data_IF_096870471673
#
_entry.id   IF_096870471673
#
_cell.length_a   1.000
_cell.length_b   1.000
_cell.length_c   1.000
_cell.angle_alpha   90.00
_cell.angle_beta   90.00
_cell.angle_gamma   90.00
#
_symmetry.space_group_name_H-M   'P 1'
#
loop_
_entity.id
_entity.type
_entity.pdbx_description
1 polymer ?
#
# COMPACT_ATOMS: atom_id res chain seq x y z
N UNK A 1 61.08 -92.00 15.69
CA UNK A 1 60.33 -92.03 14.26
C UNK A 1 60.26 -90.70 13.71
N UNK A 2 60.85 -90.19 12.93
CA UNK A 2 60.87 -89.10 11.83
C UNK A 2 59.40 -89.23 10.97
N UNK A 3 58.94 -87.83 10.92
CA UNK A 3 57.95 -88.05 9.46
C UNK A 3 58.26 -86.54 8.97
N UNK A 4 58.40 -86.71 7.52
CA UNK A 4 58.60 -85.74 6.59
C UNK A 4 57.83 -84.55 6.44
N UNK A 5 58.27 -83.66 5.25
CA UNK A 5 56.74 -82.40 5.02
C UNK A 5 57.67 -81.41 4.27
N UNK A 6 58.00 -81.16 2.79
CA UNK A 6 58.56 -80.27 2.67
C UNK A 6 57.50 -79.60 1.74
N UNK A 7 56.98 -78.15 1.62
CA UNK A 7 56.46 -77.44 0.49
C UNK A 7 56.83 -76.43 -0.13
N UNK A 8 56.96 -76.30 -1.42
CA UNK A 8 57.74 -75.26 -2.11
C UNK A 8 56.35 -74.27 -2.75
N UNK A 9 57.23 -73.05 -2.84
CA UNK A 9 56.60 -71.56 -3.33
C UNK A 9 55.78 -71.61 -4.62
N UNK A 10 55.22 -70.88 -4.68
CA UNK A 10 54.65 -70.32 -5.98
C UNK A 10 54.13 -68.66 -5.64
N UNK A 11 54.87 -67.94 -6.55
CA UNK A 11 55.40 -67.00 -6.31
C UNK A 11 54.18 -66.07 -7.92
N UNK A 12 53.49 -64.91 -7.11
CA UNK A 12 52.45 -64.19 -8.03
C UNK A 12 52.87 -62.80 -8.32
N UNK A 13 53.01 -62.44 -9.45
CA UNK A 13 53.14 -61.16 -10.08
C UNK A 13 51.78 -60.09 -10.27
N UNK A 14 51.82 -59.11 -9.88
CA UNK A 14 51.20 -58.27 -9.35
C UNK A 14 51.19 -56.81 -10.63
N UNK A 15 50.30 -56.24 -11.54
CA UNK A 15 50.41 -55.33 -12.13
C UNK A 15 49.68 -54.38 -11.15
N UNK A 16 50.06 -53.44 -10.86
CA UNK A 16 49.56 -51.90 -10.69
C UNK A 16 49.20 -51.44 -11.80
N UNK A 17 47.82 -51.29 -12.24
CA UNK A 17 46.82 -50.06 -12.73
C UNK A 17 46.52 -49.07 -12.17
N UNK A 18 46.82 -47.94 -12.42
CA UNK A 18 46.59 -46.58 -11.37
C UNK A 18 45.21 -45.53 -11.69
N UNK A 19 44.40 -45.77 -10.91
CA UNK A 19 42.71 -45.11 -11.01
C UNK A 19 43.14 -44.16 -10.77
N UNK A 20 42.94 -42.45 -11.48
CA UNK A 20 42.50 -41.41 -11.47
C UNK A 20 41.50 -40.90 -10.65
N UNK A 21 41.61 -40.70 -9.61
CA UNK A 21 40.41 -40.24 -8.58
C UNK A 21 40.17 -38.67 -9.30
N UNK A 22 39.15 -38.28 -10.14
CA UNK A 22 39.13 -37.12 -10.65
C UNK A 22 38.10 -36.22 -9.20
N UNK A 23 38.52 -35.69 -8.58
CA UNK A 23 37.40 -34.84 -7.23
C UNK A 23 36.40 -34.05 -8.44
N UNK A 24 35.21 -34.04 -7.67
CA UNK A 24 34.19 -32.97 -8.21
C UNK A 24 34.41 -31.73 -7.35
N UNK A 25 34.47 -30.91 -8.44
CA UNK A 25 35.04 -29.16 -8.19
C UNK A 25 33.82 -28.83 -7.68
N UNK A 26 33.39 -28.76 -6.47
CA UNK A 26 32.62 -28.33 -6.10
C UNK A 26 32.49 -26.81 -5.94
N UNK A 27 31.04 -26.77 -6.28
CA UNK A 27 30.86 -24.99 -6.90
C UNK A 27 31.38 -23.91 -5.64
N UNK A 28 31.80 -23.26 -5.89
CA UNK A 28 31.70 -22.00 -4.36
C UNK A 28 30.36 -21.50 -4.31
N UNK A 29 29.87 -21.74 -3.22
CA UNK A 29 28.81 -21.61 -2.25
C UNK A 29 28.22 -19.70 -2.80
N UNK A 30 27.58 -18.81 -4.14
CA UNK A 30 27.12 -17.97 -4.12
C UNK A 30 26.29 -17.65 -2.72
N UNK A 31 26.75 -15.84 -2.62
CA UNK A 31 25.75 -15.73 -1.37
C UNK A 31 24.63 -14.22 -2.15
N UNK A 32 23.21 -14.53 -1.79
CA UNK A 32 22.72 -12.65 -2.61
C UNK A 32 23.07 -11.51 -1.62
N UNK A 33 23.33 -10.48 -1.94
CA UNK A 33 23.96 -9.06 -1.33
C UNK A 33 22.89 -7.93 -1.98
N UNK A 34 23.33 -6.91 -1.02
CA UNK A 34 22.09 -5.95 -1.49
C UNK A 34 22.89 -4.54 -1.80
N UNK A 35 22.58 -3.47 -2.52
CA UNK A 35 23.77 -2.28 -2.88
C UNK A 35 23.16 -1.28 -1.59
N UNK A 36 23.72 -0.77 -1.11
CA UNK A 36 23.65 0.34 0.14
C UNK A 36 24.22 1.49 -0.75
N UNK A 37 24.82 1.93 -1.51
CA UNK A 37 24.87 2.78 -2.09
C UNK A 37 23.92 3.45 -2.92
N UNK A 38 24.00 4.67 -3.29
CA UNK A 38 23.11 5.34 -4.42
C UNK A 38 23.42 4.74 -6.06
N UNK A 39 24.70 4.82 -6.09
CA UNK A 39 25.41 4.41 -7.21
C UNK A 39 26.57 3.32 -6.46
N UNK A 40 27.31 2.44 -6.97
CA UNK A 40 27.96 1.28 -7.15
C UNK A 40 28.19 1.40 -8.09
N UNK A 41 29.72 1.29 -8.65
CA UNK A 41 30.39 0.93 -9.89
C UNK A 41 31.12 -0.77 -9.44
N UNK A 42 30.62 -1.61 -10.64
CA UNK A 42 31.51 -2.34 -10.63
C UNK A 42 32.43 -3.03 -11.98
N UNK A 43 33.79 -2.67 -11.09
CA UNK A 43 35.07 -3.12 -12.08
C UNK A 43 35.34 -4.38 -12.35
N UNK A 44 36.01 -4.14 -13.38
CA UNK A 44 37.19 -5.05 -13.74
C UNK A 44 37.96 -6.26 -12.77
N UNK A 45 38.60 -4.95 -11.83
CA UNK A 45 39.56 -6.21 -10.85
C UNK A 45 38.86 -5.49 -9.71
N UNK A 46 39.80 -6.09 -8.45
CA UNK A 46 39.29 -5.71 -6.55
C UNK A 46 40.38 -4.05 -6.76
N UNK A 47 39.79 -3.50 -7.03
CA UNK A 47 40.15 -1.81 -6.97
C UNK A 47 39.76 -0.71 -7.56
N UNK A 48 39.96 0.61 -7.38
CA UNK A 48 38.89 2.06 -7.89
C UNK A 48 39.74 2.24 -9.21
N UNK A 49 41.19 1.47 -9.51
CA UNK A 49 42.43 1.66 -10.96
C UNK A 49 41.58 1.02 -11.64
N UNK A 50 40.71 0.07 -11.97
CA UNK A 50 40.30 -0.87 -12.85
C UNK A 50 39.27 -0.36 -13.70
N UNK A 51 38.98 -0.74 -14.71
CA UNK A 51 37.71 -0.13 -15.58
C UNK A 51 35.84 -0.37 -14.88
N UNK A 52 35.44 0.30 -15.18
CA UNK A 52 34.44 -0.07 -14.63
C UNK A 52 33.57 -0.82 -15.57
N UNK A 53 32.87 -2.02 -15.22
CA UNK A 53 31.49 -2.69 -15.75
C UNK A 53 30.27 -2.40 -16.46
N UNK A 54 29.82 -2.30 -15.09
CA UNK A 54 28.29 -1.54 -14.73
C UNK A 54 28.34 -0.76 -13.75
N UNK A 55 27.41 0.09 -13.21
CA UNK A 55 26.97 0.90 -11.92
C UNK A 55 25.88 0.09 -11.64
N UNK A 56 25.96 -0.11 -10.90
CA UNK A 56 24.62 -0.50 -10.09
C UNK A 56 23.87 0.02 -8.73
N UNK A 57 22.45 0.31 -8.71
CA UNK A 57 21.85 0.86 -8.03
C UNK A 57 21.63 0.41 -6.72
N UNK A 58 21.05 1.69 -5.72
CA UNK A 58 20.61 1.32 -4.50
C UNK A 58 19.54 0.15 -4.37
N UNK A 59 19.52 -0.81 -3.10
CA UNK A 59 18.63 -1.61 -3.14
C UNK A 59 18.66 -2.53 -4.34
N UNK A 60 19.41 -2.54 -5.40
CA UNK A 60 19.77 -3.84 -6.18
C UNK A 60 20.35 -5.07 -5.88
N UNK A 61 19.97 -5.79 -5.85
CA UNK A 61 20.41 -7.35 -5.71
C UNK A 61 21.62 -7.74 -6.45
N UNK A 62 23.06 -8.37 -5.96
CA UNK A 62 23.94 -8.74 -7.00
C UNK A 62 24.20 -10.37 -6.22
N UNK A 63 24.94 -10.85 -7.05
CA UNK A 63 24.91 -12.05 -6.54
C UNK A 63 26.39 -12.42 -6.23
N UNK A 64 27.09 -12.44 -4.90
CA UNK A 64 28.59 -12.75 -4.82
C UNK A 64 29.09 -14.15 -4.84
N UNK A 65 30.23 -14.17 -5.61
CA UNK A 65 30.55 -15.42 -5.50
C UNK A 65 32.23 -15.37 -4.84
N UNK A 66 33.21 -14.56 -4.45
CA UNK A 66 34.01 -14.31 -4.03
C UNK A 66 33.87 -13.43 -3.35
N UNK A 67 35.42 -13.30 -2.09
CA UNK A 67 35.28 -12.19 -1.54
C UNK A 67 37.14 -12.02 -1.32
N UNK A 68 37.56 -10.38 -1.99
CA UNK A 68 39.20 -10.60 -2.12
C UNK A 68 39.39 -8.76 -0.61
N UNK A 69 39.81 -9.53 0.31
CA UNK A 69 40.07 -7.99 0.51
C UNK A 69 38.65 -7.14 1.09
N UNK A 70 38.53 -5.78 1.13
CA UNK A 70 36.87 -4.81 0.72
C UNK A 70 36.54 -4.89 -0.55
N UNK A 71 36.86 -5.85 -1.24
CA UNK A 71 35.92 -6.24 -2.55
C UNK A 71 35.31 -7.91 -2.64
N UNK A 72 34.05 -7.41 -3.02
CA UNK A 72 33.40 -8.98 -3.35
C UNK A 72 33.01 -8.89 -5.10
N UNK A 73 33.60 -9.97 -5.22
CA UNK A 73 33.14 -10.47 -6.92
C UNK A 73 31.91 -10.77 -7.02
N UNK A 74 31.00 -9.90 -7.71
CA UNK A 74 29.52 -9.43 -7.76
C UNK A 74 29.02 -9.91 -9.75
N UNK A 75 27.92 -10.57 -9.45
CA UNK A 75 27.22 -10.92 -11.05
C UNK A 75 26.10 -10.20 -10.64
N UNK A 76 25.90 -9.33 -11.74
CA UNK A 76 24.35 -8.88 -11.82
C UNK A 76 23.86 -8.29 -13.23
N UNK A 77 22.82 -8.56 -13.77
CA UNK A 77 22.56 -8.42 -14.97
C UNK A 77 23.58 -9.16 -16.02
N UNK A 78 23.78 -10.24 -15.61
CA UNK A 78 24.55 -11.20 -16.67
C UNK A 78 26.11 -10.85 -16.52
N UNK A 79 26.68 -9.72 -15.69
CA UNK A 79 27.87 -9.14 -15.89
C UNK A 79 28.47 -9.64 -14.78
N UNK A 80 29.72 -10.07 -14.45
CA UNK A 80 30.45 -10.19 -13.71
C UNK A 80 31.75 -9.20 -13.29
N UNK A 81 31.89 -8.77 -12.15
CA UNK A 81 33.30 -8.14 -11.48
C UNK A 81 33.14 -8.11 -10.41
N UNK A 82 33.93 -6.71 -10.01
CA UNK A 82 34.21 -6.68 -8.51
C UNK A 82 33.45 -5.47 -7.92
N UNK A 83 33.14 -5.25 -6.96
CA UNK A 83 32.01 -4.27 -6.22
C UNK A 83 33.30 -4.33 -4.29
N UNK A 84 32.66 -2.84 -4.22
CA UNK A 84 34.03 -2.65 -2.60
C UNK A 84 32.40 -3.28 -1.55
N UNK A 85 32.68 -4.09 -0.94
CA UNK A 85 32.43 -4.97 0.20
C UNK A 85 31.12 -4.16 1.04
N UNK A 86 31.92 -2.85 1.48
CA UNK A 86 31.30 -1.70 2.23
C UNK A 86 30.19 -0.91 1.83
N UNK A 87 29.59 -1.53 0.62
CA UNK A 87 28.27 -1.00 0.02
C UNK A 87 27.20 -1.90 -0.47
N UNK A 88 27.88 -3.18 0.02
CA UNK A 88 26.84 -4.77 0.02
C UNK A 88 26.34 -4.99 1.45
N UNK A 89 25.31 -5.42 1.45
CA UNK A 89 24.51 -6.10 2.95
C UNK A 89 23.78 -7.34 2.60
N UNK A 90 23.85 -8.55 3.73
CA UNK A 90 23.23 -9.85 3.14
C UNK A 90 21.07 -9.13 3.48
N UNK A 91 21.33 -8.70 4.88
CA UNK A 91 19.86 -7.52 4.65
C UNK A 91 19.48 -6.86 3.45
N UNK A 92 18.35 -7.86 3.30
CA UNK A 92 17.36 -7.36 2.51
C UNK A 92 16.75 -6.09 2.57
N UNK A 93 16.68 -5.00 1.61
CA UNK A 93 16.41 -3.76 1.59
C UNK A 93 14.92 -4.15 2.34
N UNK A 94 14.07 -3.39 2.93
CA UNK A 94 12.63 -3.41 2.73
C UNK A 94 12.22 -3.05 1.75
N UNK A 95 11.33 -3.26 1.22
CA UNK A 95 10.61 -2.57 -0.27
C UNK A 95 10.89 -1.30 0.31
N UNK A 96 10.99 0.12 -0.79
CA UNK A 96 10.67 1.35 -0.43
C UNK A 96 9.12 1.33 -0.76
N UNK A 97 8.62 1.47 0.31
CA UNK A 97 6.99 1.57 0.40
C UNK A 97 7.08 2.69 -0.81
N UNK A 98 6.45 2.50 -1.90
CA UNK A 98 6.00 3.47 -2.83
C UNK A 98 5.46 4.36 -2.49
N UNK A 99 5.35 5.53 -2.17
CA UNK A 99 4.75 6.87 -2.11
C UNK A 99 3.79 6.88 -2.86
N UNK A 100 2.27 5.89 -2.69
CA UNK A 100 1.62 6.05 -3.63
C UNK A 100 0.90 7.09 -4.52
N UNK A 101 1.18 8.57 -3.59
CA UNK A 101 0.62 9.72 -3.84
C UNK A 101 1.47 10.30 -5.08
N UNK A 102 2.86 9.92 -4.57
CA UNK A 102 3.73 10.90 -5.92
C UNK A 102 3.41 9.84 -7.19
N UNK A 103 2.58 9.52 -7.67
CA UNK A 103 2.90 8.91 -9.19
C UNK A 103 0.68 9.63 -9.61
N UNK A 104 0.40 10.31 -8.76
CA UNK A 104 -1.15 10.61 -9.13
C UNK A 104 -1.11 12.32 -9.95
N UNK A 105 -1.99 11.75 -10.72
CA UNK A 105 -1.64 13.10 -11.78
C UNK A 105 -3.26 14.15 -11.56
N UNK A 106 -3.73 13.59 -11.10
CA UNK A 106 -5.10 14.39 -10.82
C UNK A 106 -5.38 15.00 -9.27
N UNK A 107 -4.15 15.00 -9.21
CA UNK A 107 -4.30 15.58 -7.48
C UNK A 107 -4.07 16.95 -7.84
N UNK A 108 -3.24 17.58 -8.48
CA UNK A 108 -3.14 19.23 -8.93
C UNK A 108 -2.66 19.90 -7.71
N UNK A 109 -3.26 20.93 -7.17
CA UNK A 109 -2.77 21.64 -6.15
C UNK A 109 -3.72 21.59 -4.47
N UNK A 110 -4.37 20.02 -4.39
CA UNK A 110 -4.33 19.02 -3.74
C UNK A 110 -2.87 19.10 -2.73
N UNK A 111 -2.93 19.67 -1.37
CA UNK A 111 -1.81 19.32 -0.74
C UNK A 111 -2.34 18.66 0.62
N UNK A 112 -3.52 17.82 1.04
CA UNK A 112 -3.89 16.64 1.58
C UNK A 112 -4.36 15.97 0.85
N UNK A 113 -4.74 14.62 0.80
CA UNK A 113 -5.10 13.12 0.19
C UNK A 113 -5.39 12.34 1.12
N UNK A 114 -6.39 11.74 1.11
CA UNK A 114 -6.76 10.82 1.96
C UNK A 114 -7.18 9.52 0.36
N UNK A 115 -6.47 8.44 1.00
CA UNK A 115 -6.30 7.44 -0.30
C UNK A 115 -6.89 6.49 -0.23
N UNK A 116 -8.19 5.70 -0.09
CA UNK A 116 -9.17 4.32 0.34
C UNK A 116 -8.59 3.54 -1.17
N UNK A 117 -7.94 2.24 -0.86
CA UNK A 117 -8.08 1.37 -1.98
C UNK A 117 -8.21 -0.11 -1.66
N UNK A 118 -8.55 -0.69 -2.37
CA UNK A 118 -8.83 -2.22 -2.14
C UNK A 118 -7.89 -3.05 -3.06
N UNK A 119 -8.09 -4.47 -2.86
CA UNK A 119 -7.83 -5.42 -3.50
C UNK A 119 -8.26 -5.61 -4.39
N UNK A 120 -8.85 -5.26 -5.48
CA UNK A 120 -9.92 -5.44 -6.75
C UNK A 120 -11.60 -4.76 -6.12
N UNK A 121 -12.62 -5.00 -6.64
CA UNK A 121 -14.18 -4.31 -6.76
C UNK A 121 -14.64 -4.93 -5.85
N UNK A 122 -14.53 -6.81 -5.80
CA UNK A 122 -15.38 -6.97 -4.87
C UNK A 122 -14.98 -7.28 -3.51
N UNK A 123 -14.51 -6.76 -2.92
CA UNK A 123 -13.88 -6.98 -1.25
C UNK A 123 -14.48 -5.98 -0.80
N UNK A 124 -15.09 -5.98 0.81
CA UNK A 124 -15.20 -5.06 1.52
C UNK A 124 -14.42 -4.28 1.91
N UNK A 125 -12.72 -4.70 2.21
CA UNK A 125 -11.79 -4.52 3.04
C UNK A 125 -11.26 -3.59 2.28
N UNK A 126 -10.73 -2.30 2.61
CA UNK A 126 -9.67 -1.60 2.15
C UNK A 126 -8.29 -0.57 3.05
N UNK A 127 -7.70 -0.15 2.33
CA UNK A 127 -6.35 0.14 3.24
C UNK A 127 -6.80 1.77 2.98
N UNK A 128 -6.22 2.35 4.31
CA UNK A 128 -6.53 3.68 3.88
C UNK A 128 -4.77 4.43 4.13
N UNK A 129 -4.59 5.22 3.59
CA UNK A 129 -3.62 5.93 3.47
C UNK A 129 -3.63 7.30 3.70
N UNK A 130 -2.92 8.16 4.21
CA UNK A 130 -2.88 9.63 4.04
C UNK A 130 -1.50 10.14 4.07
N UNK A 131 -1.82 11.52 3.34
CA UNK A 131 -0.64 12.04 2.86
C UNK A 131 -0.48 13.31 2.44
N UNK A 132 0.10 14.25 2.91
CA UNK A 132 0.25 15.93 2.75
C UNK A 132 1.74 16.14 2.06
N UNK A 133 1.51 17.43 1.28
CA UNK A 133 2.79 18.16 0.59
C UNK A 133 3.56 19.02 1.60
N UNK A 134 4.43 18.47 1.47
CA UNK A 134 5.52 19.28 2.36
C UNK A 134 5.73 20.61 1.83
N UNK A 135 6.52 21.64 2.05
CA UNK A 135 7.07 23.15 1.67
C UNK A 135 7.47 22.50 0.09
N UNK A 136 8.22 21.35 -0.23
CA UNK A 136 8.85 21.35 -1.25
C UNK A 136 7.81 20.96 -2.26
N UNK A 137 6.23 20.76 -2.27
CA UNK A 137 5.44 19.93 -3.19
C UNK A 137 5.85 18.49 -2.81
N UNK A 138 6.23 17.80 -2.21
CA UNK A 138 6.25 16.68 -2.24
C UNK A 138 5.59 15.60 -1.46
N UNK A 139 4.68 14.93 -1.92
CA UNK A 139 4.08 13.74 -0.76
C UNK A 139 4.89 13.17 0.54
N UNK A 140 4.11 13.47 1.66
CA UNK A 140 4.93 12.89 2.81
C UNK A 140 3.17 12.08 3.10
N UNK A 141 3.83 10.73 3.95
CA UNK A 141 3.01 9.83 3.91
C UNK A 141 2.65 10.30 5.42
N UNK A 142 1.86 10.16 6.34
CA UNK A 142 1.02 10.72 7.74
C UNK A 142 0.67 9.16 8.21
N UNK A 143 -0.47 8.97 7.32
CA UNK A 143 -1.10 7.90 8.27
C UNK A 143 -1.37 6.71 7.15
N UNK A 144 -0.81 5.11 7.87
CA UNK A 144 -1.56 4.19 6.78
C UNK A 144 -2.25 3.09 8.00
N UNK A 145 -3.64 2.56 7.73
CA UNK A 145 -4.64 1.83 8.56
C UNK A 145 -5.04 1.06 7.46
N UNK A 146 -6.42 0.38 8.12
CA UNK A 146 -6.95 -0.49 7.23
C UNK A 146 -8.60 -0.13 7.81
N UNK A 147 -9.54 -0.90 7.16
CA UNK A 147 -10.69 0.03 7.16
C UNK A 147 -11.63 -0.54 6.17
N UNK A 148 -12.80 -0.72 6.40
CA UNK A 148 -13.58 -0.93 5.25
C UNK A 148 -14.65 -0.12 4.55
N UNK A 149 -15.25 -0.58 3.13
CA UNK A 149 -16.07 -0.13 2.21
C UNK A 149 -17.29 -0.55 1.98
N UNK A 150 -18.36 -0.56 1.33
CA UNK A 150 -19.30 -1.28 0.83
C UNK A 150 -19.19 -2.38 0.79
N UNK A 151 -20.26 -3.23 1.12
CA UNK A 151 -20.32 -4.90 1.37
C UNK A 151 -20.23 -5.42 -0.26
N UNK A 152 -20.50 -4.85 -1.13
CA UNK A 152 -19.86 -5.71 -2.20
C UNK A 152 -19.35 -4.72 -2.94
N UNK A 153 -17.88 -3.60 -2.28
CA UNK A 153 -16.55 -2.93 -2.33
C UNK A 153 -17.07 -1.84 -3.38
N UNK A 154 -16.44 -1.81 -4.66
CA UNK A 154 -16.23 -0.57 -5.51
C UNK A 154 -17.13 -0.73 -6.61
N UNK A 155 -17.91 0.38 -6.80
CA UNK A 155 -18.67 0.62 -8.25
C UNK A 155 -18.12 1.88 -9.00
N UNK A 156 -17.87 1.99 -10.32
CA UNK A 156 -18.00 2.79 -11.09
C UNK A 156 -19.56 3.79 -11.24
N UNK A 157 -19.71 5.08 -11.52
CA UNK A 157 -20.37 6.13 -10.80
C UNK A 157 -21.88 5.82 -12.37
N UNK A 158 -21.51 5.08 -13.22
CA UNK A 158 -22.39 4.58 -13.80
C UNK A 158 -23.50 3.39 -13.06
N UNK A 159 -22.79 2.78 -12.68
CA UNK A 159 -23.35 1.34 -12.06
C UNK A 159 -23.77 2.07 -10.42
N UNK A 160 -23.73 3.17 -10.14
CA UNK A 160 -23.79 3.64 -8.38
C UNK A 160 -25.93 3.71 -8.37
N UNK A 161 -26.27 3.20 -7.33
CA UNK A 161 -27.37 2.40 -7.12
C UNK A 161 -27.78 2.78 -5.68
N UNK A 162 -29.08 3.25 -5.35
CA UNK A 162 -29.53 3.82 -4.19
C UNK A 162 -29.71 2.20 -3.77
N UNK A 163 -29.18 1.90 -2.41
CA UNK A 163 -29.77 0.76 -1.72
C UNK A 163 -28.39 -0.32 -2.06
N UNK A 164 -27.72 0.19 -2.88
CA UNK A 164 -26.50 -0.86 -4.00
C UNK A 164 -25.51 -1.31 -3.35
N UNK A 165 -25.43 -0.60 -1.77
CA UNK A 165 -24.43 -1.16 -1.05
C UNK A 165 -22.70 -1.34 -1.55
N UNK A 166 -22.37 -0.29 -2.63
CA UNK A 166 -21.11 -0.42 -3.07
C UNK A 166 -20.73 0.91 -2.72
N UNK A 167 -19.56 0.87 -2.64
CA UNK A 167 -19.40 2.55 -2.75
C UNK A 167 -18.53 3.33 -3.96
N UNK A 168 -18.73 4.40 -4.31
CA UNK A 168 -17.92 5.36 -5.42
C UNK A 168 -16.76 5.12 -5.50
N UNK A 169 -16.36 4.86 -6.93
CA UNK A 169 -14.94 5.24 -7.40
C UNK A 169 -14.95 6.30 -7.56
N UNK A 170 -13.55 6.96 -7.58
CA UNK A 170 -13.40 8.37 -7.61
C UNK A 170 -12.90 9.23 -7.14
N UNK A 171 -12.41 10.66 -7.55
CA UNK A 171 -11.96 12.03 -6.55
C UNK A 171 -12.86 12.97 -6.10
N UNK A 172 -12.91 12.97 -5.07
CA UNK A 172 -13.88 13.68 -4.56
C UNK A 172 -13.47 14.66 -3.10
N UNK A 173 -14.14 15.90 -3.40
CA UNK A 173 -13.82 17.08 -2.22
C UNK A 173 -14.48 16.15 -0.88
N UNK A 174 -13.69 16.89 0.33
CA UNK A 174 -14.07 16.75 1.66
C UNK A 174 -15.07 17.82 2.27
N UNK A 175 -16.59 17.67 2.10
CA UNK A 175 -17.73 18.40 2.64
C UNK A 175 -17.72 18.18 3.94
N UNK A 176 -18.69 19.03 4.60
CA UNK A 176 -19.11 18.88 6.42
C UNK A 176 -18.63 17.86 6.66
N UNK A 177 -17.40 18.35 8.00
CA UNK A 177 -17.04 17.48 9.20
C UNK A 177 -18.66 17.65 10.36
N UNK A 178 -18.38 16.03 11.06
CA UNK A 178 -19.78 16.12 11.80
C UNK A 178 -19.14 15.47 12.80
N UNK A 179 -20.05 15.27 13.75
CA UNK A 179 -20.11 14.07 15.06
C UNK A 179 -21.27 14.64 15.99
N UNK A 180 -21.48 13.33 16.63
CA UNK A 180 -22.20 13.35 17.92
C UNK A 180 -21.97 14.26 18.80
N UNK A 181 -20.82 14.67 19.44
CA UNK A 181 -20.10 15.25 20.63
C UNK A 181 -20.07 17.04 19.85
N UNK A 182 -19.00 17.60 20.86
CA UNK A 182 -18.14 18.87 19.88
C UNK A 182 -17.06 18.71 19.06
N UNK A 183 -16.52 19.80 17.87
CA UNK A 183 -15.58 19.31 16.98
C UNK A 183 -14.19 18.99 18.09
N UNK A 184 -14.23 17.88 17.29
CA UNK A 184 -12.72 16.99 17.71
C UNK A 184 -11.58 17.93 17.61
N UNK A 185 -11.33 19.04 17.05
CA UNK A 185 -9.89 19.25 16.67
C UNK A 185 -9.87 19.53 15.34
N UNK A 186 -10.60 19.31 14.75
CA UNK A 186 -10.66 20.05 13.38
C UNK A 186 -10.80 21.07 12.47
N UNK A 187 -10.01 21.19 11.58
CA UNK A 187 -10.30 22.86 11.05
C UNK A 187 -11.14 23.00 9.64
N UNK A 188 -11.75 21.93 9.60
CA UNK A 188 -12.85 21.74 8.60
C UNK A 188 -14.07 22.10 9.18
N UNK A 189 -14.72 22.73 8.37
CA UNK A 189 -16.70 23.15 8.81
C UNK A 189 -16.93 21.96 9.87
N UNK A 190 -17.35 21.87 10.79
CA UNK A 190 -17.69 21.28 11.91
C UNK A 190 -19.34 20.99 12.20
N UNK A 191 -20.30 20.05 11.85
CA UNK A 191 -21.70 20.49 12.20
C UNK A 191 -21.70 19.17 13.10
N UNK A 192 -22.14 19.79 14.57
CA UNK A 192 -23.24 18.76 15.79
C UNK A 192 -24.25 18.52 15.15
N UNK A 193 -23.84 16.85 15.42
CA UNK A 193 -25.38 16.02 15.30
C UNK A 193 -26.17 16.30 16.41
N UNK A 194 -27.27 16.49 15.61
CA UNK A 194 -28.71 16.54 16.66
C UNK A 194 -29.84 15.36 16.86
N UNK A 195 -30.60 14.77 17.28
CA UNK A 195 -31.87 13.94 17.36
C UNK A 195 -32.67 14.27 16.33
N UNK A 196 -32.64 15.55 15.62
CA UNK A 196 -33.69 16.42 14.58
C UNK A 196 -33.08 15.70 13.28
N UNK A 197 -31.54 15.68 13.21
CA UNK A 197 -30.46 15.70 11.80
C UNK A 197 -30.85 14.15 11.38
N UNK A 198 -31.37 13.71 10.48
CA UNK A 198 -31.71 13.36 8.85
C UNK A 198 -30.48 13.68 7.54
N UNK A 199 -30.85 12.67 7.04
CA UNK A 199 -29.67 12.58 5.66
C UNK A 199 -30.82 12.29 4.73
N UNK A 200 -31.60 13.00 3.68
CA UNK A 200 -32.28 12.66 3.06
C UNK A 200 -32.30 11.54 1.87
N UNK A 201 -32.92 10.47 1.91
CA UNK A 201 -32.50 9.00 0.75
C UNK A 201 -33.23 8.67 -0.57
N UNK A 202 -34.56 9.69 0.12
CA UNK A 202 -35.66 9.22 -0.93
C UNK A 202 -35.37 9.86 -2.31
N UNK A 203 -34.81 9.36 -3.36
CA UNK A 203 -34.61 9.76 -4.63
C UNK A 203 -35.74 10.50 -5.39
N UNK A 204 -36.93 10.73 -5.19
CA UNK A 204 -38.17 11.19 -5.38
C UNK A 204 -38.13 12.37 -4.85
N UNK A 205 -37.94 13.10 -3.81
CA UNK A 205 -37.92 13.92 -2.50
C UNK A 205 -37.40 15.04 -3.59
N UNK A 206 -37.70 16.10 -3.67
CA UNK A 206 -37.04 17.37 -3.96
C UNK A 206 -35.57 17.78 -2.32
N UNK A 207 -35.45 17.17 -1.62
CA UNK A 207 -34.90 17.06 -0.93
C UNK A 207 -33.59 15.94 -0.90
N UNK A 208 -33.63 15.42 -1.76
CA UNK A 208 -32.42 14.29 -2.14
C UNK A 208 -31.21 14.55 -1.93
N UNK A 209 -30.64 13.40 -0.90
CA UNK A 209 -29.37 13.58 -0.74
C UNK A 209 -28.98 14.91 -0.21
N UNK A 210 -29.41 14.98 0.49
CA UNK A 210 -29.01 16.70 1.58
C UNK A 210 -29.17 16.40 2.81
N UNK A 211 -28.78 17.18 4.13
CA UNK A 211 -29.07 16.77 5.38
C UNK A 211 -29.76 17.90 5.94
N UNK A 212 -31.04 17.53 6.10
CA UNK A 212 -32.41 18.14 6.92
C UNK A 212 -32.70 17.72 8.13
N UNK A 213 -33.33 18.82 8.54
CA UNK A 213 -33.73 19.04 9.95
C UNK A 213 -35.42 17.91 9.86
N UNK A 214 -35.24 16.97 10.54
CA UNK A 214 -36.55 16.11 10.66
C UNK A 214 -37.81 17.12 10.82
N UNK A 215 -38.24 17.55 11.87
CA UNK A 215 -39.10 18.19 12.51
C UNK A 215 -39.62 19.50 11.54
N UNK A 216 -38.68 20.02 10.55
CA UNK A 216 -38.79 20.82 9.82
C UNK A 216 -39.17 20.32 8.06
N UNK A 217 -38.95 19.23 7.75
CA UNK A 217 -38.98 18.54 7.05
C UNK A 217 -39.77 17.60 6.77
N UNK A 218 -40.72 16.75 7.34
CA UNK A 218 -41.26 15.78 7.60
C UNK A 218 -42.93 15.58 6.76
N UNK A 219 -42.88 14.92 6.16
CA UNK A 219 -43.90 14.85 5.34
C UNK A 219 -43.24 15.27 3.79
N UNK A 220 -41.68 15.40 3.41
CA UNK A 220 -41.37 16.07 2.18
C UNK A 220 -40.68 14.99 1.86
N UNK A 221 -40.54 13.82 2.50
CA UNK A 221 -39.57 12.61 1.79
C UNK A 221 -40.30 11.26 2.73
N UNK A 222 -40.32 10.19 1.76
CA UNK A 222 -40.43 8.89 2.26
C UNK A 222 -39.42 8.20 2.95
N UNK A 223 -38.14 8.64 2.79
CA UNK A 223 -36.81 7.95 3.55
C UNK A 223 -36.08 8.93 3.83
N UNK A 224 -35.55 8.70 4.99
CA UNK A 224 -34.01 9.19 5.15
C UNK A 224 -33.32 8.52 6.36
N UNK A 225 -32.00 8.70 6.43
CA UNK A 225 -31.25 8.26 7.07
C UNK A 225 -30.89 9.13 8.25
N UNK A 226 -30.98 8.16 9.35
CA UNK A 226 -30.47 8.50 11.11
C UNK A 226 -29.21 9.50 11.37
N UNK A 227 -28.81 10.82 11.79
CA UNK A 227 -27.42 11.06 11.66
C UNK A 227 -27.17 10.86 12.96
N UNK A 228 -28.08 10.60 13.86
CA UNK A 228 -27.78 10.40 15.18
C UNK A 228 -27.95 8.69 15.80
N UNK A 229 -27.01 8.57 15.33
CA UNK A 229 -26.19 7.02 14.99
C UNK A 229 -24.74 6.61 15.73
N UNK A 230 -24.14 5.36 16.50
CA UNK A 230 -23.11 5.44 16.68
C UNK A 230 -22.06 5.31 16.13
N UNK A 231 -22.28 5.05 14.97
CA UNK A 231 -21.28 4.93 13.56
C UNK A 231 -20.86 6.14 13.31
N UNK A 232 -21.94 7.75 13.52
CA UNK A 232 -21.56 8.63 12.91
C UNK A 232 -21.08 9.85 14.68
N UNK A 233 -20.69 8.95 15.49
CA UNK A 233 -20.04 9.50 16.51
C UNK A 233 -19.06 10.70 16.17
N UNK A 234 -18.30 10.34 14.93
CA UNK A 234 -17.41 11.09 14.17
C UNK A 234 -17.25 10.96 12.77
N UNK A 235 -17.32 11.75 11.51
CA UNK A 235 -17.10 11.75 10.40
C UNK A 235 -17.16 12.64 9.42
N UNK A 236 -17.30 12.61 8.53
CA UNK A 236 -17.29 13.40 7.31
C UNK A 236 -17.96 13.28 6.04
N UNK A 237 -18.87 13.97 5.26
CA UNK A 237 -19.32 13.81 4.10
C UNK A 237 -17.98 14.23 2.87
N UNK A 238 -18.40 12.57 2.51
CA UNK A 238 -17.68 12.47 1.04
C UNK A 238 -18.49 13.24 -0.55
N UNK A 239 -18.09 14.49 -0.90
CA UNK A 239 -18.94 14.58 -1.91
C UNK A 239 -18.92 14.08 -2.96
N UNK A 240 -19.40 13.32 -3.09
CA UNK A 240 -20.51 12.38 -4.12
C UNK A 240 -21.27 12.75 -3.97
N UNK A 241 -21.92 12.79 -5.92
CA UNK A 241 -23.52 12.89 -6.09
C UNK A 241 -24.32 14.33 -5.99
N UNK A 242 -23.15 15.48 -5.44
CA UNK A 242 -23.46 16.17 -4.91
C UNK A 242 -24.38 17.63 -5.98
N UNK A 243 -24.59 16.79 -7.14
CA UNK A 243 -25.66 16.98 -8.21
C UNK A 243 -27.10 16.58 -7.79
N UNK A 244 -27.08 15.68 -6.77
CA UNK A 244 -28.42 14.98 -6.60
C UNK A 244 -29.32 14.75 -7.48
N UNK A 245 -28.57 13.79 -8.40
CA UNK A 245 -28.43 13.13 -9.69
C UNK A 245 -29.83 11.60 -9.17
N UNK A 246 -30.89 11.69 -8.80
CA UNK A 246 -32.01 10.61 -8.39
C UNK A 246 -30.82 9.14 -8.57
N UNK A 247 -31.59 8.25 -7.89
CA UNK A 247 -30.74 6.81 -7.88
C UNK A 247 -29.70 6.76 -8.06
N UNK A 248 -29.12 7.48 -8.15
CA UNK A 248 -27.20 7.61 -7.99
C UNK A 248 -26.47 7.11 -7.13
N UNK A 249 -27.55 6.56 -5.56
CA UNK A 249 -26.65 6.95 -4.32
C UNK A 249 -26.63 7.75 -3.30
N UNK A 250 -27.13 8.06 -2.27
CA UNK A 250 -26.80 8.98 -1.21
C UNK A 250 -26.12 8.67 -0.03
N UNK A 251 -25.70 9.88 0.77
CA UNK A 251 -25.49 9.69 2.48
C UNK A 251 -23.97 9.06 2.39
N UNK A 252 -23.04 9.39 1.30
CA UNK A 252 -21.73 8.38 1.18
C UNK A 252 -20.93 9.09 2.28
N UNK A 253 -20.64 8.97 3.08
CA UNK A 253 -19.79 9.60 4.61
C UNK A 253 -18.53 8.59 4.84
N UNK A 254 -17.35 9.25 5.51
CA UNK A 254 -16.33 8.85 5.92
C UNK A 254 -16.61 8.81 7.44
N UNK A 255 -16.77 7.48 7.87
CA UNK A 255 -16.96 7.40 9.42
C UNK A 255 -16.49 6.26 10.57
N UNK A 256 -17.09 6.10 11.48
CA UNK A 256 -16.42 5.13 12.34
C UNK A 256 -17.01 3.86 12.37
N UNK A 257 -16.55 2.23 12.08
CA UNK A 257 -16.73 1.13 12.12
C UNK A 257 -16.10 0.19 11.73
N UNK A 258 -16.15 -1.16 12.33
CA UNK A 258 -15.22 -2.01 12.23
C UNK A 258 -15.46 -3.31 11.33
N UNK A 259 -16.75 -3.03 10.07
CA UNK A 259 -17.38 -4.06 9.66
C UNK A 259 -17.33 -3.52 7.95
N UNK A 260 -18.04 -4.03 7.07
CA UNK A 260 -18.53 -3.33 5.73
C UNK A 260 -19.62 -2.43 6.02
N UNK A 261 -19.56 -1.45 5.38
CA UNK A 261 -20.92 -0.29 5.14
C UNK A 261 -21.86 -0.48 4.47
N UNK A 262 -22.91 0.06 3.83
CA UNK A 262 -23.60 0.16 3.09
C UNK A 262 -23.21 1.26 1.80
N UNK A 263 -22.26 1.88 1.92
CA UNK A 263 -21.93 2.84 0.54
C UNK A 263 -20.48 4.16 1.53
N UNK A 264 -20.68 3.56 2.37
CA UNK A 264 -19.57 4.41 3.50
C UNK A 264 -18.25 4.10 3.02
N UNK A 265 -16.98 4.71 3.66
CA UNK A 265 -16.22 3.89 4.29
C UNK A 265 -16.12 4.50 5.68
N UNK A 266 -15.26 3.51 6.02
CA UNK A 266 -15.20 3.61 7.75
C UNK A 266 -13.65 2.57 8.36
N UNK A 267 -13.77 3.38 9.63
CA UNK A 267 -12.65 2.62 10.34
C UNK A 267 -12.37 2.79 11.62
N UNK A 268 -11.78 3.07 12.38
CA UNK A 268 -11.89 2.59 14.03
C UNK A 268 -11.87 4.31 14.44
N UNK A 269 -12.69 4.72 15.82
CA UNK A 269 -12.79 5.51 15.81
C UNK A 269 -11.55 6.85 16.23
N UNK A 270 -10.21 5.73 16.60
CA UNK A 270 -9.04 6.55 16.77
C UNK A 270 -8.32 7.22 15.22
N UNK A 271 -8.58 6.00 14.47
CA UNK A 271 -8.27 6.96 13.20
C UNK A 271 -9.13 8.10 12.75
N UNK A 272 -10.83 8.00 12.60
CA UNK A 272 -11.49 8.77 12.56
C UNK A 272 -10.81 9.97 13.07
N UNK A 273 -11.22 10.28 14.51
CA UNK A 273 -10.27 11.45 15.28
C UNK A 273 -9.42 11.78 14.44
N UNK A 274 -8.02 11.23 14.03
CA UNK A 274 -6.82 11.88 13.74
C UNK A 274 -7.06 12.66 12.51
N UNK A 275 -7.71 11.87 11.87
CA UNK A 275 -7.88 12.26 10.36
C UNK A 275 -8.65 13.62 10.53
N UNK A 276 -9.75 13.65 11.30
CA UNK A 276 -10.53 15.05 11.21
C UNK A 276 -9.43 16.03 12.03
N UNK A 277 -8.51 15.79 13.01
CA UNK A 277 -7.86 16.91 13.41
C UNK A 277 -6.67 17.60 12.40
N UNK A 278 -6.25 16.30 11.85
CA UNK A 278 -5.53 16.67 10.90
C UNK A 278 -5.36 17.63 9.44
N UNK A 279 -7.29 17.48 8.77
CA UNK A 279 -7.93 17.85 7.63
C UNK A 279 -8.02 19.61 8.11
N UNK A 280 -7.13 20.18 7.39
CA UNK A 280 -7.08 21.67 7.06
C UNK A 280 -7.60 22.09 5.51
N UNK A 281 -8.45 22.97 5.36
CA UNK A 281 -9.59 23.58 4.35
C UNK A 281 -8.39 24.12 3.99
N UNK A 282 -7.85 24.93 4.37
CA UNK A 282 -6.81 25.42 3.49
C UNK A 282 -6.03 24.91 2.70
N UNK A 283 -5.47 23.57 2.88
CA UNK A 283 -4.79 22.48 2.51
C UNK A 283 -5.42 21.68 1.27
N UNK A 284 -6.45 22.30 0.53
CA UNK A 284 -8.03 21.73 0.25
C UNK A 284 -7.59 20.11 0.01
N UNK A 285 -7.82 19.90 0.63
CA UNK A 285 -8.15 17.98 1.03
C UNK A 285 -8.83 17.19 0.19
N UNK A 286 -8.48 16.20 -0.45
CA UNK A 286 -9.17 15.24 -1.13
C UNK A 286 -9.18 13.71 -0.85
N UNK A 287 -10.33 13.20 -1.04
CA UNK A 287 -10.46 11.70 -1.01
C UNK A 287 -10.22 11.35 -2.34
N UNK A 288 -9.78 10.04 -2.61
CA UNK A 288 -9.63 9.21 -3.89
C UNK A 288 -10.04 7.89 -3.00
N UNK A 289 -10.79 7.05 -4.23
CA UNK A 289 -11.66 5.98 -3.40
C UNK A 289 -11.33 4.81 -4.53
N UNK A 290 -10.59 3.72 -5.08
CA UNK A 290 -10.44 2.87 -5.78
C UNK A 290 -9.99 1.81 -5.83
N UNK A 291 -9.87 0.66 -6.91
CA UNK A 291 -8.82 -0.14 -6.86
C UNK A 291 -7.85 -0.26 -7.11
N UNK A 292 -6.24 -0.90 -5.61
CA UNK A 292 -5.09 -0.39 -6.18
C UNK A 292 -4.71 -0.80 -7.29
N UNK A 293 -5.05 -1.39 -8.02
CA UNK A 293 -4.85 -1.72 -9.69
C UNK A 293 -5.25 -0.69 -10.45
N UNK A 294 -5.78 0.26 -10.08
CA UNK A 294 -6.52 1.15 -11.11
C UNK A 294 -5.89 2.82 -10.62
N UNK A 295 -5.45 2.74 -10.06
CA UNK A 295 -4.29 3.83 -9.37
C UNK A 295 -3.97 5.02 -9.71
N UNK A 296 -3.62 4.14 -10.98
CA UNK A 296 -2.79 4.96 -12.32
C UNK A 296 -3.74 5.73 -13.18
N UNK A 297 -4.94 5.85 -13.14
CA UNK A 297 -5.66 6.35 -13.62
C UNK A 297 -6.29 7.73 -12.76
N UNK A 298 -5.62 7.97 -11.72
CA UNK A 298 -5.42 9.14 -10.67
C UNK A 298 -4.45 9.37 -10.92
#
# INVERSE_FOLDING_TARGET
>A
MFKKGFAIFVAMLLLFTGFFVVKPVQAAASVTKYVTATALNVRTGPGTTYKIVITVKQNQAVTVSQTKGSWDKVTVAGKTGWASNRYLTTKKPAASIKNLAEGLKTVGSNKQLILVTSNGYNTSNAEIRTFERNSQGKWVPVLTTTGHIGKYGFAIVANMQEGGKKSPIGKYSIGTTFGRYGNPGTKMPYRKITSDDVWVDDPTSKLYNTWQSRSKTQGQWKSAENMNIAAYTYGFVINYNTQRTPNKGSAIFFHIGSGYTLGCTSTSQTNVVNMLKWLDPKMNPVIIQTSIQELNKY
#
